data_IF_824081506249
#
_entry.id   IF_824081506249
#
_cell.length_a   1.000
_cell.length_b   1.000
_cell.length_c   1.000
_cell.angle_alpha   90.00
_cell.angle_beta   90.00
_cell.angle_gamma   90.00
#
_symmetry.space_group_name_H-M   'P 1'
#
loop_
_entity.id
_entity.type
_entity.pdbx_description
1 polymer ?
#
# COMPACT_ATOMS: atom_id res chain seq x y z
N UNK A 1 75.55 -10.60 -45.62
CA UNK A 1 74.44 -11.57 -45.37
C UNK A 1 73.38 -11.09 -44.21
N UNK A 2 73.84 -10.44 -43.50
CA UNK A 2 73.59 -9.93 -41.99
C UNK A 2 72.49 -8.67 -42.12
N UNK A 3 73.18 -7.55 -42.94
CA UNK A 3 72.42 -6.45 -43.42
C UNK A 3 71.09 -6.30 -44.39
N UNK A 4 70.80 -7.52 -45.09
CA UNK A 4 69.48 -7.35 -45.94
C UNK A 4 68.62 -8.16 -45.42
N UNK A 5 68.51 -8.93 -44.12
CA UNK A 5 68.02 -9.41 -43.54
C UNK A 5 67.28 -8.34 -42.43
N UNK A 6 67.61 -7.80 -41.63
CA UNK A 6 67.36 -6.34 -40.86
C UNK A 6 66.63 -5.19 -41.30
N UNK A 7 67.26 -4.97 -42.66
CA UNK A 7 66.13 -3.95 -43.68
C UNK A 7 64.67 -4.42 -44.43
N UNK A 8 64.75 -6.04 -44.22
CA UNK A 8 63.25 -6.51 -44.28
C UNK A 8 62.73 -6.59 -43.31
N UNK A 9 62.90 -6.69 -42.15
CA UNK A 9 61.94 -7.09 -40.53
C UNK A 9 61.59 -5.57 -40.31
N UNK A 10 62.70 -4.50 -40.65
CA UNK A 10 62.29 -2.78 -40.28
C UNK A 10 61.17 -2.65 -41.85
N UNK A 11 61.04 -3.03 -42.52
CA UNK A 11 60.06 -2.72 -43.99
C UNK A 11 58.94 -3.13 -43.37
N UNK A 12 58.52 -4.58 -42.69
CA UNK A 12 57.40 -5.41 -42.69
C UNK A 12 56.68 -4.67 -41.07
N UNK A 13 57.63 -4.49 -40.19
CA UNK A 13 56.94 -3.50 -39.25
C UNK A 13 56.95 -2.55 -38.84
N UNK A 14 57.39 -1.72 -40.18
CA UNK A 14 56.57 -0.08 -41.07
C UNK A 14 55.30 -0.37 -41.30
N UNK A 15 55.05 -1.57 -42.16
CA UNK A 15 53.79 -1.67 -42.99
C UNK A 15 52.93 -2.60 -41.52
N UNK A 16 53.22 -3.27 -40.81
CA UNK A 16 52.31 -3.64 -39.72
C UNK A 16 51.54 -2.33 -38.98
N UNK A 17 52.66 -1.72 -38.58
CA UNK A 17 51.59 -0.11 -38.00
C UNK A 17 50.91 0.56 -38.78
N UNK A 18 50.78 0.67 -39.81
CA UNK A 18 50.11 1.48 -40.80
C UNK A 18 49.06 1.08 -41.03
N UNK A 19 48.25 0.05 -40.62
CA UNK A 19 47.05 -0.51 -41.37
C UNK A 19 45.90 -0.93 -39.58
N UNK A 20 46.62 -0.04 -38.62
CA UNK A 20 45.27 0.11 -37.38
C UNK A 20 45.50 1.66 -37.35
N UNK A 21 44.30 1.87 -38.70
CA UNK A 21 43.39 3.14 -38.42
C UNK A 21 42.61 3.12 -37.49
N UNK A 22 42.46 2.81 -36.46
CA UNK A 22 41.70 3.09 -35.38
C UNK A 22 41.07 4.02 -36.30
N UNK A 23 39.88 4.30 -36.71
CA UNK A 23 39.00 5.52 -36.81
C UNK A 23 38.46 5.82 -35.56
N UNK A 24 39.41 6.51 -34.61
CA UNK A 24 39.16 7.27 -33.37
C UNK A 24 37.87 8.31 -34.38
N UNK A 25 36.44 8.13 -33.68
CA UNK A 25 35.80 9.19 -34.33
C UNK A 25 36.13 10.24 -33.48
N UNK A 26 36.78 11.27 -33.91
CA UNK A 26 36.42 12.43 -33.08
C UNK A 26 35.41 13.47 -33.45
N UNK A 27 34.25 13.13 -32.42
CA UNK A 27 33.40 13.96 -32.70
C UNK A 27 34.14 15.54 -31.76
N UNK A 28 34.38 16.17 -33.68
CA UNK A 28 34.57 17.68 -33.43
C UNK A 28 33.31 18.60 -33.21
N UNK A 29 33.16 18.65 -31.88
CA UNK A 29 32.39 19.58 -31.28
C UNK A 29 31.82 21.15 -32.01
N UNK A 30 33.31 21.69 -32.68
CA UNK A 30 32.96 22.41 -33.13
C UNK A 30 32.20 22.59 -34.58
N UNK A 31 32.53 21.18 -35.46
CA UNK A 31 31.58 21.05 -36.62
C UNK A 31 30.16 20.21 -36.21
N UNK A 32 30.14 20.22 -35.23
CA UNK A 32 28.66 19.76 -34.48
C UNK A 32 28.12 21.20 -33.97
N UNK A 33 28.51 21.85 -33.55
CA UNK A 33 28.07 23.34 -33.16
C UNK A 33 27.89 24.36 -34.49
N UNK A 34 28.72 24.22 -35.70
CA UNK A 34 28.28 24.91 -36.94
C UNK A 34 27.31 24.32 -37.70
N UNK A 35 27.16 22.39 -38.00
CA UNK A 35 25.88 22.19 -38.19
C UNK A 35 24.43 23.00 -37.88
N UNK A 36 24.76 22.84 -36.41
CA UNK A 36 23.64 23.01 -36.08
C UNK A 36 23.13 24.22 -35.62
N UNK A 37 23.45 25.28 -35.65
CA UNK A 37 24.04 26.87 -36.24
C UNK A 37 23.52 26.80 -37.63
N UNK A 38 24.08 25.85 -38.58
CA UNK A 38 23.19 26.17 -39.89
C UNK A 38 21.88 25.46 -39.78
N UNK A 39 21.25 25.13 -39.40
CA UNK A 39 19.97 24.50 -38.80
C UNK A 39 19.22 25.26 -38.15
N UNK A 40 19.48 26.43 -38.03
CA UNK A 40 18.41 27.35 -36.95
C UNK A 40 17.11 27.54 -37.69
N UNK A 41 17.15 28.12 -38.87
CA UNK A 41 15.64 28.41 -39.23
C UNK A 41 14.71 26.67 -39.18
N UNK A 42 15.17 25.19 -38.90
CA UNK A 42 14.42 24.55 -38.95
C UNK A 42 14.02 24.26 -37.31
N UNK A 43 15.35 24.66 -36.55
CA UNK A 43 15.06 24.54 -34.89
C UNK A 43 13.74 25.37 -34.41
N UNK A 44 14.12 27.17 -35.21
CA UNK A 44 12.72 27.51 -34.84
C UNK A 44 11.10 26.87 -35.41
N UNK A 45 11.57 26.66 -36.42
CA UNK A 45 9.85 25.75 -36.65
C UNK A 45 9.39 24.39 -35.73
N UNK A 46 10.41 23.84 -35.62
CA UNK A 46 10.31 22.71 -34.67
C UNK A 46 9.77 23.17 -33.43
N UNK A 47 10.56 24.34 -32.81
CA UNK A 47 9.95 24.76 -31.39
C UNK A 47 8.78 25.41 -31.40
N UNK A 48 8.61 25.56 -32.58
CA UNK A 48 6.89 26.28 -32.79
C UNK A 48 6.26 25.19 -33.03
N UNK A 49 6.40 24.19 -33.69
CA UNK A 49 5.61 22.87 -33.65
C UNK A 49 5.43 22.44 -32.29
N UNK A 50 6.35 21.97 -31.39
CA UNK A 50 6.68 21.39 -29.83
C UNK A 50 6.01 22.67 -29.19
N UNK A 51 5.59 23.85 -29.45
CA UNK A 51 4.56 25.00 -28.83
C UNK A 51 3.34 24.60 -28.89
N UNK A 52 2.95 24.66 -30.05
CA UNK A 52 1.88 23.93 -30.07
C UNK A 52 0.73 22.73 -29.81
N UNK A 53 1.82 21.57 -29.93
CA UNK A 53 1.79 19.92 -29.33
C UNK A 53 1.57 20.68 -27.61
N UNK A 54 2.76 21.00 -27.29
CA UNK A 54 2.76 21.22 -25.89
C UNK A 54 2.11 21.87 -25.29
N UNK A 55 1.08 23.04 -25.91
CA UNK A 55 0.18 23.57 -25.16
C UNK A 55 -1.35 22.70 -25.29
N UNK A 56 -1.43 21.68 -26.33
CA UNK A 56 -2.32 21.17 -26.36
C UNK A 56 -2.59 19.75 -25.25
N UNK A 57 -0.91 19.46 -25.11
CA UNK A 57 -1.12 18.53 -23.99
C UNK A 57 -1.13 18.97 -23.00
N UNK A 58 -1.03 20.38 -22.66
CA UNK A 58 -0.89 20.83 -20.85
C UNK A 58 -2.35 21.27 -20.61
N UNK A 59 -3.15 21.33 -21.78
CA UNK A 59 -4.28 21.79 -21.22
C UNK A 59 -5.13 20.63 -21.17
N UNK A 60 -4.72 19.18 -21.84
CA UNK A 60 -5.26 17.81 -22.05
C UNK A 60 -5.05 17.41 -20.46
N UNK A 61 -4.32 17.13 -20.07
CA UNK A 61 -4.03 16.56 -18.62
C UNK A 61 -5.12 17.45 -17.88
N UNK A 62 -6.02 16.56 -16.78
CA UNK A 62 -6.30 17.29 -16.11
C UNK A 62 -5.52 17.47 -14.74
N UNK A 63 -6.38 18.37 -13.84
CA UNK A 63 -5.49 19.26 -12.83
C UNK A 63 -5.80 17.78 -11.53
N UNK A 64 -4.89 17.72 -10.78
CA UNK A 64 -5.02 16.69 -9.73
C UNK A 64 -4.30 17.23 -8.25
N UNK A 65 -4.98 16.99 -7.26
CA UNK A 65 -5.03 17.92 -6.22
C UNK A 65 -4.51 16.77 -4.83
N UNK A 66 -3.30 16.98 -3.93
CA UNK A 66 -3.01 15.89 -3.03
C UNK A 66 -3.52 16.66 -1.89
N UNK A 67 -4.21 15.71 -0.95
CA UNK A 67 -4.06 15.55 0.87
C UNK A 67 -3.02 14.77 1.06
N UNK A 68 -2.47 15.54 1.90
CA UNK A 68 -1.28 14.68 3.05
C UNK A 68 -2.05 14.39 4.30
N UNK A 69 -2.60 13.68 4.83
CA UNK A 69 -2.70 13.46 6.41
C UNK A 69 -1.59 12.64 7.22
N UNK A 70 -1.26 13.47 8.33
CA UNK A 70 -0.02 12.80 9.30
C UNK A 70 -0.31 12.34 10.43
N UNK A 71 -0.09 11.30 10.38
CA UNK A 71 -0.77 10.44 12.33
C UNK A 71 0.39 10.07 12.55
N UNK A 72 0.32 10.31 13.92
CA UNK A 72 1.82 10.23 14.66
C UNK A 72 1.26 8.62 15.75
N UNK A 73 1.89 7.87 15.81
CA UNK A 73 1.27 7.11 17.24
C UNK A 73 1.48 7.55 18.12
N UNK A 74 0.58 7.66 19.11
CA UNK A 74 1.03 7.70 20.76
C UNK A 74 1.24 7.10 21.10
N UNK A 75 2.86 7.01 21.61
CA UNK A 75 3.71 6.43 22.26
C UNK A 75 3.04 6.32 23.47
N UNK A 76 2.18 4.94 23.53
CA UNK A 76 1.58 4.39 24.86
C UNK A 76 2.47 4.84 26.04
N UNK A 77 2.61 5.15 26.90
CA UNK A 77 3.48 5.72 28.37
C UNK A 77 4.05 4.52 28.74
N UNK A 78 4.21 3.39 28.57
CA UNK A 78 4.99 1.95 28.96
C UNK A 78 5.95 2.10 30.02
N UNK A 79 6.16 3.29 30.48
CA UNK A 79 7.02 3.62 31.87
C UNK A 79 6.06 2.46 32.92
N UNK A 80 6.25 1.24 33.04
CA UNK A 80 6.64 0.53 33.73
C UNK A 80 5.04 0.72 34.99
N UNK A 81 4.04 1.02 34.88
CA UNK A 81 3.36 1.48 35.96
C UNK A 81 1.88 1.30 35.53
N UNK A 82 1.51 0.43 34.45
CA UNK A 82 0.02 0.06 34.34
C UNK A 82 -0.16 -1.38 35.07
N UNK A 83 -1.57 -1.82 34.63
CA UNK A 83 -1.81 -3.00 34.82
C UNK A 83 -0.93 -4.03 34.58
N UNK A 84 -0.33 -4.15 33.36
CA UNK A 84 0.62 -4.74 32.95
C UNK A 84 2.35 -5.36 33.35
N UNK A 85 2.15 -4.18 34.09
CA UNK A 85 3.23 -4.29 34.94
C UNK A 85 2.83 -5.35 36.22
N UNK A 86 1.35 -5.51 37.01
CA UNK A 86 0.92 -5.90 37.91
C UNK A 86 0.94 -7.47 37.11
N UNK A 87 0.59 -7.88 35.94
CA UNK A 87 0.31 -9.09 35.25
C UNK A 87 1.56 -9.80 35.15
N UNK A 88 3.09 -9.27 35.04
CA UNK A 88 3.93 -9.72 34.45
C UNK A 88 4.47 -9.84 35.58
N UNK A 89 4.29 -9.71 36.63
CA UNK A 89 5.05 -10.12 38.69
C UNK A 89 4.10 -11.03 38.19
N UNK A 90 2.81 -11.22 38.36
CA UNK A 90 2.09 -12.68 38.60
C UNK A 90 2.04 -13.58 37.90
N UNK A 91 2.91 -13.37 36.55
CA UNK A 91 3.13 -14.14 35.45
C UNK A 91 4.54 -15.26 35.08
N UNK A 92 5.51 -14.54 36.44
CA UNK A 92 6.91 -14.47 36.67
C UNK A 92 7.71 -14.57 34.83
N UNK A 93 7.47 -14.07 34.11
CA UNK A 93 7.58 -13.66 32.70
C UNK A 93 8.39 -12.40 32.31
N UNK A 94 9.88 -12.19 32.34
CA UNK A 94 10.16 -11.41 32.03
C UNK A 94 10.78 -10.66 30.61
N UNK A 95 9.14 -10.42 30.32
CA UNK A 95 9.35 -10.08 28.85
C UNK A 95 9.05 -9.10 28.93
N UNK A 96 10.33 -8.19 28.66
CA UNK A 96 9.81 -6.55 28.51
C UNK A 96 9.62 -6.43 27.21
N UNK A 97 8.48 -6.85 26.61
CA UNK A 97 7.67 -6.17 24.90
C UNK A 97 7.71 -4.50 24.79
N UNK A 98 8.71 -4.09 24.66
CA UNK A 98 8.78 -2.70 24.58
C UNK A 98 9.52 -1.94 23.74
N UNK A 99 9.32 -2.52 22.58
CA UNK A 99 10.02 -1.20 21.52
C UNK A 99 10.22 -1.42 19.66
N UNK A 100 9.30 -2.86 19.90
CA UNK A 100 8.89 -3.37 18.58
C UNK A 100 7.75 -3.18 17.75
N UNK A 101 6.46 -2.88 18.70
CA UNK A 101 5.25 -2.91 18.60
C UNK A 101 5.18 -1.52 17.78
N UNK A 102 5.31 -0.31 18.07
CA UNK A 102 5.15 0.75 17.66
C UNK A 102 5.58 0.83 15.59
N UNK A 103 6.95 0.26 15.93
CA UNK A 103 7.87 0.26 14.20
C UNK A 103 6.63 -0.92 13.10
N UNK A 104 6.26 -1.57 14.12
CA UNK A 104 5.34 -2.83 13.40
C UNK A 104 3.95 -2.35 12.87
N UNK A 105 3.29 -1.35 13.71
CA UNK A 105 2.00 -1.05 13.53
C UNK A 105 2.14 0.44 12.17
N UNK A 106 3.46 1.18 11.82
CA UNK A 106 3.82 1.87 11.46
C UNK A 106 4.15 1.08 9.82
N UNK A 107 5.07 0.05 9.95
CA UNK A 107 4.80 -0.73 8.88
C UNK A 107 3.73 -1.25 8.04
N UNK A 108 2.93 -1.62 8.80
CA UNK A 108 1.41 -2.48 8.68
C UNK A 108 0.70 -1.37 8.09
N UNK A 109 0.93 -0.08 8.17
CA UNK A 109 0.06 1.14 8.04
C UNK A 109 -0.39 1.32 6.59
N UNK A 110 0.92 0.52 6.04
CA UNK A 110 1.21 1.01 4.19
C UNK A 110 0.54 -0.45 3.91
N UNK A 111 1.04 -1.39 4.49
CA UNK A 111 0.35 -2.49 3.40
C UNK A 111 -1.19 -2.52 3.76
N UNK A 112 -1.88 -2.29 5.03
CA UNK A 112 -3.05 -2.33 4.86
C UNK A 112 -3.71 -1.43 3.86
N UNK A 113 -3.12 -0.10 3.64
CA UNK A 113 -3.48 0.80 2.64
C UNK A 113 -3.71 0.49 1.38
N UNK A 114 -2.56 -0.34 0.71
CA UNK A 114 -2.18 -1.03 -0.22
C UNK A 114 -2.93 -2.44 -0.34
N UNK A 115 -3.57 -2.53 0.38
CA UNK A 115 -4.61 -4.24 0.72
C UNK A 115 -5.94 -4.03 -0.40
N UNK A 116 -5.92 -5.52 -1.29
CA UNK A 116 -7.31 -5.48 -1.57
C UNK A 116 -8.52 -5.39 -1.10
N UNK A 117 -8.97 -5.87 0.06
CA UNK A 117 -9.60 -5.44 0.83
C UNK A 117 -10.21 -4.17 1.24
N UNK A 118 -9.00 -3.72 1.57
CA UNK A 118 -9.47 -2.07 2.28
C UNK A 118 -9.48 -1.26 1.59
N UNK A 119 -9.17 -1.60 0.09
CA UNK A 119 -9.41 -0.53 -1.38
C UNK A 119 -10.78 -1.11 -1.51
N UNK A 120 -11.46 -1.94 -1.55
CA UNK A 120 -13.11 -2.77 -2.04
C UNK A 120 -13.49 -1.76 -1.31
N UNK A 121 -13.75 -1.99 0.26
CA UNK A 121 -13.99 -1.47 1.16
C UNK A 121 -14.44 0.39 1.10
N UNK A 122 -13.29 0.83 0.39
CA UNK A 122 -13.16 2.13 0.44
C UNK A 122 -13.87 2.56 -0.61
N UNK A 123 -13.65 1.54 -2.00
CA UNK A 123 -14.38 1.92 -3.40
C UNK A 123 -15.92 1.94 -3.10
N UNK A 124 -16.72 1.16 -1.77
CA UNK A 124 -18.10 1.08 -1.91
C UNK A 124 -18.60 2.30 -1.13
N UNK A 125 -17.46 3.22 -0.51
CA UNK A 125 -18.50 4.06 0.52
C UNK A 125 -18.64 5.49 -0.53
N UNK A 126 -19.17 6.42 0.13
CA UNK A 126 -20.07 7.26 -0.14
C UNK A 126 -19.55 8.55 0.00
N UNK A 127 -19.03 9.57 -1.21
CA UNK A 127 -18.57 10.52 -1.39
C UNK A 127 -19.55 11.30 -1.54
N UNK A 128 -19.35 12.98 -0.87
CA UNK A 128 -19.71 14.29 -1.26
C UNK A 128 -18.94 14.98 -2.14
N UNK A 129 -19.66 14.72 -3.78
CA UNK A 129 -19.05 15.65 -4.96
C UNK A 129 -19.46 16.74 -4.82
N UNK A 130 -20.91 17.36 -4.39
CA UNK A 130 -21.37 18.40 -4.25
C UNK A 130 -22.00 18.95 -3.11
N UNK A 131 -22.68 20.02 -3.12
CA UNK A 131 -23.93 20.49 -1.49
C UNK A 131 -24.54 19.12 -1.23
N UNK A 132 -25.63 19.07 -2.42
CA UNK A 132 -26.34 18.48 -2.47
C UNK A 132 -26.70 16.69 -3.47
N UNK A 133 -24.88 16.31 -3.68
CA UNK A 133 -25.09 15.18 -4.39
C UNK A 133 -23.85 14.63 -4.03
N UNK A 134 -24.42 13.21 -3.38
CA UNK A 134 -23.61 12.06 -2.45
C UNK A 134 -23.44 10.72 -3.95
N UNK A 135 -22.03 10.42 -4.16
CA UNK A 135 -22.37 9.26 -4.96
C UNK A 135 -21.13 8.53 -4.56
N UNK A 136 -21.23 6.89 -4.84
CA UNK A 136 -19.95 5.82 -4.54
C UNK A 136 -19.24 5.92 -5.57
N UNK A 137 -17.98 6.16 -4.43
CA UNK A 137 -16.04 6.51 -5.05
C UNK A 137 -16.34 5.54 -6.32
N UNK A 138 -16.75 4.33 -6.30
CA UNK A 138 -16.56 3.49 -7.48
C UNK A 138 -17.03 4.03 -8.58
N UNK A 139 -18.19 4.87 -8.68
CA UNK A 139 -18.60 5.44 -9.61
C UNK A 139 -17.94 6.72 -10.24
N UNK A 140 -17.51 7.64 -8.90
CA UNK A 140 -16.74 8.79 -9.31
C UNK A 140 -15.53 8.25 -10.49
N UNK A 141 -14.61 7.41 -9.73
CA UNK A 141 -13.79 6.92 -10.34
C UNK A 141 -14.17 6.50 -12.17
N UNK A 142 -15.48 5.80 -12.29
CA UNK A 142 -15.83 5.80 -13.86
C UNK A 142 -16.11 6.94 -14.47
N UNK A 143 -16.09 8.38 -13.93
CA UNK A 143 -16.51 9.28 -14.72
C UNK A 143 -15.32 10.09 -14.41
N UNK A 144 -14.26 9.91 -13.39
CA UNK A 144 -12.88 10.77 -13.61
C UNK A 144 -12.65 10.65 -15.18
N UNK A 145 -12.25 12.20 -15.25
CA UNK A 145 -11.27 12.58 -16.50
C UNK A 145 -10.49 11.77 -16.75
N UNK A 146 -10.35 10.78 -18.64
CA UNK A 146 -9.06 10.60 -18.84
C UNK A 146 -8.28 11.60 -19.51
N UNK A 147 -7.54 12.19 -20.08
CA UNK A 147 -6.68 12.91 -20.93
C UNK A 147 -7.02 12.00 -22.66
N UNK A 148 -7.91 13.11 -22.98
CA UNK A 148 -8.73 12.53 -24.65
C UNK A 148 -7.73 11.88 -25.08
N UNK A 149 -6.34 12.39 -25.12
CA UNK A 149 -4.76 11.52 -26.15
C UNK A 149 -4.84 9.84 -25.71
N UNK A 150 -5.13 9.79 -24.33
CA UNK A 150 -5.45 8.47 -24.37
C UNK A 150 -5.93 7.66 -24.75
N UNK A 151 -7.15 8.17 -25.59
CA UNK A 151 -8.04 7.02 -26.40
C UNK A 151 -7.31 6.69 -27.89
N UNK A 152 -6.31 8.07 -28.28
CA UNK A 152 -5.73 8.34 -29.03
C UNK A 152 -4.38 7.44 -29.28
N UNK A 153 -3.90 7.18 -28.48
CA UNK A 153 -2.55 6.08 -28.07
C UNK A 153 -3.25 4.71 -27.93
N UNK A 154 -4.42 4.46 -27.63
CA UNK A 154 -5.13 3.30 -27.08
C UNK A 154 -5.88 2.90 -28.78
N UNK A 155 -5.67 3.69 -29.67
CA UNK A 155 -6.46 3.38 -30.88
C UNK A 155 -5.81 2.10 -31.25
N UNK A 156 -4.56 2.22 -31.89
CA UNK A 156 -4.32 0.71 -32.00
C UNK A 156 -4.07 -0.53 -31.76
N UNK A 157 -4.15 -0.13 -30.27
CA UNK A 157 -4.70 -1.39 -29.10
C UNK A 157 -6.21 -2.02 -29.21
N UNK A 158 -7.23 -0.62 -29.47
CA UNK A 158 -8.66 -0.89 -29.64
C UNK A 158 -9.21 -1.83 -30.67
N UNK A 159 -8.25 -1.59 -32.00
CA UNK A 159 -8.23 -1.83 -32.99
C UNK A 159 -8.29 -3.06 -33.46
N UNK A 160 -6.94 -3.75 -32.74
CA UNK A 160 -6.43 -4.95 -32.49
C UNK A 160 -7.24 -5.60 -31.51
N UNK A 161 -7.28 -5.03 -29.93
CA UNK A 161 -8.49 -5.78 -29.00
C UNK A 161 -10.08 -5.83 -30.27
N UNK A 162 -10.45 -4.87 -31.02
CA UNK A 162 -12.02 -5.33 -30.83
C UNK A 162 -12.03 -6.25 -32.66
N UNK A 163 -10.65 -6.42 -33.19
CA UNK A 163 -10.59 -7.47 -33.65
C UNK A 163 -10.67 -8.96 -33.28
N UNK A 164 -9.85 -8.59 -31.89
CA UNK A 164 -9.80 -10.24 -31.16
C UNK A 164 -10.95 -10.34 -30.30
N UNK A 165 -12.25 -9.14 -30.38
CA UNK A 165 -13.50 -9.44 -29.36
C UNK A 165 -14.36 -9.95 -30.05
N UNK A 166 -14.23 -9.76 -31.54
CA UNK A 166 -15.51 -10.17 -32.67
C UNK A 166 -15.23 -11.51 -32.61
N UNK A 167 -14.06 -12.12 -32.79
CA UNK A 167 -13.32 -13.52 -33.07
C UNK A 167 -13.08 -14.21 -31.36
N UNK A 168 -13.54 -14.11 -29.93
CA UNK A 168 -13.74 -14.31 -28.92
C UNK A 168 -14.74 -13.87 -28.31
N UNK A 169 -15.98 -14.79 -28.34
CA UNK A 169 -17.44 -14.00 -27.65
C UNK A 169 -17.38 -13.91 -26.50
N UNK A 170 -18.26 -12.94 -26.52
CA UNK A 170 -18.74 -12.08 -25.33
C UNK A 170 -18.41 -12.22 -24.13
N UNK A 171 -17.62 -11.32 -22.74
CA UNK A 171 -17.17 -11.17 -21.69
C UNK A 171 -18.84 -11.50 -21.13
N UNK A 172 -19.35 -12.88 -20.95
CA UNK A 172 -20.02 -13.07 -19.89
C UNK A 172 -19.81 -12.59 -18.53
N UNK A 173 -20.86 -11.89 -18.19
CA UNK A 173 -20.67 -11.60 -16.69
C UNK A 173 -19.93 -13.32 -15.58
N UNK A 174 -19.72 -13.02 -15.05
CA UNK A 174 -19.02 -14.53 -14.07
C UNK A 174 -20.06 -14.34 -13.28
N UNK A 175 -20.91 -15.38 -13.16
CA UNK A 175 -22.08 -15.46 -12.34
C UNK A 175 -21.60 -15.84 -10.96
N UNK A 176 -21.31 -15.10 -10.04
CA UNK A 176 -20.98 -14.98 -8.66
C UNK A 176 -21.79 -16.79 -7.71
N UNK A 177 -20.87 -17.95 -8.11
CA UNK A 177 -21.73 -18.61 -7.72
C UNK A 177 -20.81 -18.84 -5.91
N UNK A 178 -21.93 -18.56 -5.09
CA UNK A 178 -21.12 -18.89 -3.54
C UNK A 178 -20.45 -19.63 -3.29
N UNK A 179 -19.41 -19.90 -3.82
CA UNK A 179 -18.47 -21.19 -3.21
C UNK A 179 -17.12 -20.98 -3.04
N UNK A 180 -16.96 -20.08 -3.36
CA UNK A 180 -15.03 -20.26 -2.98
C UNK A 180 -15.14 -19.25 -1.32
N UNK A 181 -14.61 -20.47 -0.16
CA UNK A 181 -14.60 -19.84 0.89
C UNK A 181 -12.85 -19.49 1.10
N UNK A 182 -13.07 -18.15 1.24
CA UNK A 182 -11.58 -17.37 1.66
C UNK A 182 -11.00 -16.82 0.32
N UNK A 183 -11.55 -16.80 -1.00
CA UNK A 183 -10.99 -16.18 -2.41
C UNK A 183 -12.32 -15.02 -2.31
N UNK A 184 -11.39 -13.58 -2.72
CA UNK A 184 -12.36 -12.74 -3.02
C UNK A 184 -12.11 -13.17 -4.87
N UNK A 185 -12.83 -13.03 -5.44
CA UNK A 185 -13.11 -13.13 -6.65
C UNK A 185 -13.85 -11.60 -7.20
N UNK A 186 -12.64 -10.71 -8.25
CA UNK A 186 -12.61 -9.47 -8.59
C UNK A 186 -13.07 -9.53 -9.91
N UNK A 187 -13.91 -8.80 -10.77
CA UNK A 187 -14.26 -8.50 -12.07
C UNK A 187 -13.00 -7.96 -12.56
N UNK A 188 -12.80 -7.85 -13.95
CA UNK A 188 -11.82 -7.33 -14.52
C UNK A 188 -12.41 -5.42 -14.39
N UNK A 189 -13.14 -5.33 -14.05
CA UNK A 189 -13.84 -3.83 -13.77
C UNK A 189 -13.38 -3.27 -12.45
N UNK A 190 -13.29 -4.26 -12.09
CA UNK A 190 -13.06 -4.40 -10.14
C UNK A 190 -11.91 -4.05 -10.04
N UNK A 191 -10.96 -4.85 -10.49
CA UNK A 191 -9.54 -5.32 -10.23
C UNK A 191 -8.85 -3.92 -10.73
N UNK A 192 -9.52 -3.27 -12.10
CA UNK A 192 -9.19 -1.41 -12.77
C UNK A 192 -9.21 -0.76 -11.25
N UNK A 193 -10.10 -0.69 -11.19
CA UNK A 193 -10.72 0.21 -9.94
C UNK A 193 -9.69 0.35 -8.78
N UNK A 194 -9.26 -0.98 -8.56
CA UNK A 194 -8.77 -1.55 -7.29
C UNK A 194 -6.97 -0.62 -7.66
N UNK A 195 -6.82 -1.15 -9.11
CA UNK A 195 -5.11 -0.67 -9.13
C UNK A 195 -5.00 0.62 -9.28
N UNK A 196 -5.98 1.59 -9.96
CA UNK A 196 -6.40 3.35 -9.97
C UNK A 196 -6.05 3.52 -8.54
N UNK A 197 -7.17 3.21 -7.76
CA UNK A 197 -7.07 3.83 -6.42
C UNK A 197 -5.70 3.72 -5.52
N UNK A 198 -5.22 2.18 -5.75
CA UNK A 198 -3.78 2.27 -5.38
C UNK A 198 -2.71 2.66 -5.44
N UNK A 199 -3.18 3.57 -6.75
CA UNK A 199 -2.13 4.42 -7.07
C UNK A 199 -2.69 6.07 -6.75
N UNK A 200 -3.82 6.25 -6.57
CA UNK A 200 -3.90 7.72 -5.80
C UNK A 200 -3.80 7.76 -4.50
N UNK A 201 -3.47 6.54 -3.55
CA UNK A 201 -3.60 6.33 -2.27
C UNK A 201 -2.34 5.62 -2.37
N UNK A 202 -1.61 6.70 -1.18
CA UNK A 202 -0.72 5.95 -0.43
C UNK A 202 0.27 6.48 0.74
N UNK A 203 0.40 5.04 1.45
CA UNK A 203 0.66 5.20 2.97
C UNK A 203 2.39 5.26 2.81
N UNK A 204 3.04 6.16 3.75
CA UNK A 204 4.50 5.56 4.10
C UNK A 204 4.98 6.37 5.28
N UNK A 205 5.95 5.43 6.16
CA UNK A 205 6.37 5.89 7.35
C UNK A 205 7.33 6.60 7.23
N UNK A 206 7.58 7.11 7.79
CA UNK A 206 9.14 7.75 9.01
C UNK A 206 9.50 7.00 9.29
N UNK A 207 10.70 6.45 9.24
CA UNK A 207 11.50 5.72 10.19
C UNK A 207 12.25 6.35 11.17
N UNK A 208 12.23 7.47 11.52
CA UNK A 208 12.89 8.44 12.21
C UNK A 208 11.71 9.07 13.44
N UNK A 209 10.88 9.44 13.01
CA UNK A 209 9.47 9.40 13.74
C UNK A 209 8.50 8.60 14.09
N UNK A 210 9.01 7.58 13.51
CA UNK A 210 7.04 6.40 13.32
C UNK A 210 6.13 6.98 13.04
N UNK A 211 6.32 7.90 12.59
CA UNK A 211 4.45 9.00 11.85
C UNK A 211 4.47 8.25 10.42
N UNK A 212 3.27 8.14 10.45
CA UNK A 212 2.62 7.68 9.25
C UNK A 212 2.26 8.77 8.40
N UNK A 213 2.35 9.03 7.27
CA UNK A 213 1.98 10.11 6.03
C UNK A 213 0.91 8.98 4.88
N UNK A 214 -0.34 9.84 4.93
CA UNK A 214 -1.52 8.85 3.53
C UNK A 214 -1.67 10.32 3.30
N UNK A 215 -0.78 10.29 1.55
CA UNK A 215 -1.00 10.87 0.93
C UNK A 215 -2.23 10.27 -0.21
N UNK A 216 -3.55 11.30 -0.98
CA UNK A 216 -4.40 10.74 -1.17
C UNK A 216 -4.67 12.10 -2.72
N UNK A 217 -4.76 11.68 -3.91
CA UNK A 217 -4.34 12.68 -5.11
C UNK A 217 -5.44 12.21 -5.88
N UNK A 218 -6.24 13.46 -6.02
CA UNK A 218 -7.74 13.14 -7.22
C UNK A 218 -8.16 14.26 -7.81
N UNK A 219 -8.92 14.15 -9.17
CA UNK A 219 -9.11 15.54 -9.59
C UNK A 219 -10.15 16.90 -8.89
N UNK A 220 -10.66 16.41 -7.66
CA UNK A 220 -11.45 17.07 -7.52
C UNK A 220 -11.21 17.27 -5.87
N UNK A 221 -10.48 18.76 -5.51
CA UNK A 221 -9.68 19.10 -4.19
C UNK A 221 -10.53 18.81 -3.01
N UNK A 222 -11.98 18.81 -3.35
CA UNK A 222 -12.97 18.37 -1.83
C UNK A 222 -12.94 16.48 -1.78
N UNK A 223 -13.35 15.93 -2.79
CA UNK A 223 -13.11 14.25 -2.39
C UNK A 223 -12.05 14.15 -2.66
N UNK A 224 -10.49 14.70 -2.45
CA UNK A 224 -9.70 14.37 -2.22
C UNK A 224 -9.53 14.40 -0.85
N UNK A 225 -9.76 15.58 -0.17
CA UNK A 225 -9.93 15.58 1.65
C UNK A 225 -10.78 14.42 2.22
N UNK A 226 -12.41 14.58 1.76
CA UNK A 226 -12.99 13.54 2.55
C UNK A 226 -12.59 12.02 1.97
N UNK A 227 -11.78 11.45 1.18
CA UNK A 227 -11.53 10.57 0.77
C UNK A 227 -10.20 10.05 1.89
N UNK A 228 -9.26 11.40 2.03
CA UNK A 228 -8.00 11.09 2.92
C UNK A 228 -8.27 11.15 4.23
N UNK A 229 -9.36 11.86 5.16
CA UNK A 229 -10.40 11.45 6.31
C UNK A 229 -10.84 10.18 6.63
N UNK A 230 -11.45 9.53 5.38
CA UNK A 230 -12.11 8.44 5.44
C UNK A 230 -10.97 7.39 5.29
N UNK A 231 -10.14 7.06 4.53
CA UNK A 231 -8.90 6.09 4.56
C UNK A 231 -8.45 6.58 5.84
N UNK A 232 -8.09 7.34 6.35
CA UNK A 232 -7.14 7.69 7.87
C UNK A 232 -8.45 7.09 9.13
N UNK A 233 -9.65 7.02 9.01
CA UNK A 233 -10.50 6.48 10.13
C UNK A 233 -10.64 4.81 9.57
N UNK A 234 -10.79 4.78 8.37
CA UNK A 234 -10.74 3.04 8.05
C UNK A 234 -9.58 2.59 8.48
N UNK A 235 -8.63 3.09 8.13
CA UNK A 235 -7.07 2.65 8.60
C UNK A 235 -7.00 2.59 10.01
N UNK A 236 -7.22 3.63 10.86
CA UNK A 236 -7.72 3.28 12.47
C UNK A 236 -7.97 2.19 12.73
N UNK A 237 -9.44 1.37 12.36
CA UNK A 237 -10.37 1.01 12.44
C UNK A 237 -9.76 -0.62 12.30
N UNK A 238 -9.25 -0.76 10.78
CA UNK A 238 -8.55 -2.09 10.62
C UNK A 238 -7.09 -2.09 11.33
N UNK A 239 -6.44 -1.19 11.55
CA UNK A 239 -5.09 -1.33 13.10
C UNK A 239 -5.40 -1.97 14.22
N UNK A 240 -6.94 -1.56 14.95
CA UNK A 240 -7.48 -1.62 15.97
C UNK A 240 -7.92 -3.02 15.79
N UNK A 241 -8.72 -3.32 15.16
CA UNK A 241 -9.31 -5.25 14.97
C UNK A 241 -8.50 -5.93 15.01
N UNK A 242 -6.88 -5.47 13.90
CA UNK A 242 -6.26 -6.23 13.65
C UNK A 242 -5.05 -6.51 15.00
N UNK A 243 -4.81 -5.67 15.88
CA UNK A 243 -4.30 -5.59 17.11
C UNK A 243 -5.24 -6.18 17.88
N UNK A 244 -6.44 -5.80 18.46
CA UNK A 244 -7.41 -6.23 19.28
C UNK A 244 -7.95 -7.79 19.11
N UNK A 245 -7.77 -8.35 17.94
CA UNK A 245 -8.39 -9.50 16.98
C UNK A 245 -7.80 -10.81 17.84
N UNK A 246 -7.05 -10.79 18.15
CA UNK A 246 -6.19 -12.12 19.08
C UNK A 246 -6.67 -11.98 20.81
N UNK A 247 -6.22 -10.52 20.99
CA UNK A 247 -7.10 -10.05 22.73
C UNK A 247 -8.39 -10.96 22.72
N UNK A 248 -9.27 -10.03 21.93
CA UNK A 248 -10.75 -10.60 21.72
C UNK A 248 -10.99 -12.19 21.84
N UNK A 249 -10.16 -12.70 21.11
CA UNK A 249 -10.55 -14.18 20.93
C UNK A 249 -10.42 -14.73 22.17
N UNK A 250 -8.91 -14.53 22.77
CA UNK A 250 -8.25 -15.17 24.12
C UNK A 250 -9.02 -14.51 25.20
N UNK A 251 -10.16 -13.67 25.17
CA UNK A 251 -10.94 -13.28 26.29
C UNK A 251 -12.55 -13.52 25.85
N UNK A 252 -12.84 -14.04 24.72
CA UNK A 252 -13.78 -14.91 24.84
C UNK A 252 -13.84 -16.74 24.82
N UNK A 253 -12.58 -16.73 24.97
CA UNK A 253 -12.17 -18.25 25.34
C UNK A 253 -12.11 -18.39 26.82
N UNK A 254 -11.64 -17.46 27.70
CA UNK A 254 -11.94 -17.48 29.39
C UNK A 254 -13.17 -16.88 29.77
N UNK A 255 -14.26 -16.07 28.85
CA UNK A 255 -15.44 -16.06 29.02
C UNK A 255 -16.41 -17.36 29.10
N UNK A 256 -16.35 -18.51 28.66
CA UNK A 256 -16.53 -19.28 28.03
C UNK A 256 -15.88 -20.43 29.54
N UNK A 257 -15.01 -20.52 29.77
CA UNK A 257 -14.12 -21.41 30.45
C UNK A 257 -14.74 -20.78 31.90
N UNK A 258 -14.51 -19.48 32.43
CA UNK A 258 -15.40 -18.81 33.45
C UNK A 258 -16.88 -19.30 33.80
N UNK A 259 -17.94 -19.34 32.81
CA UNK A 259 -19.11 -20.11 32.83
C UNK A 259 -18.63 -21.20 33.12
N UNK A 260 -17.99 -22.11 32.70
CA UNK A 260 -17.99 -23.56 33.08
C UNK A 260 -17.80 -23.87 34.88
N UNK A 261 -16.50 -23.41 35.22
CA UNK A 261 -16.20 -23.22 36.56
C UNK A 261 -17.06 -23.09 37.44
N UNK A 262 -17.72 -21.79 37.26
CA UNK A 262 -18.84 -21.07 37.63
C UNK A 262 -19.76 -22.50 38.03
N UNK A 263 -20.46 -23.24 36.90
CA UNK A 263 -21.46 -24.08 37.34
C UNK A 263 -20.95 -25.60 37.71
N UNK A 264 -19.60 -25.46 37.42
CA UNK A 264 -18.99 -26.79 38.21
C UNK A 264 -18.96 -26.42 39.98
N UNK A 265 -18.75 -25.10 40.00
CA UNK A 265 -18.65 -24.49 41.70
C UNK A 265 -20.12 -24.98 42.11
N UNK A 266 -20.64 -23.86 41.53
CA UNK A 266 -22.26 -24.51 41.60
C UNK A 266 -23.00 -25.33 42.06
N UNK A 267 -22.50 -26.67 41.00
CA UNK A 267 -23.01 -27.68 41.36
C UNK A 267 -22.13 -29.01 42.39
N UNK A 268 -20.88 -28.76 42.69
CA UNK A 268 -20.43 -29.07 43.96
C UNK A 268 -20.88 -28.91 45.19
N UNK A 269 -21.06 -27.31 45.08
CA UNK A 269 -21.52 -26.32 46.52
C UNK A 269 -23.04 -27.33 47.04
N UNK A 270 -23.54 -27.29 45.63
CA UNK A 270 -25.40 -28.04 45.63
C UNK A 270 -24.84 -29.30 46.15
N UNK A 271 -24.14 -30.04 46.31
CA UNK A 271 -24.06 -31.39 45.73
C UNK A 271 -22.95 -31.50 47.77
N UNK A 272 -22.60 -31.01 48.08
CA UNK A 272 -22.09 -30.23 49.46
C UNK A 272 -23.03 -30.38 50.33
N UNK A 273 -24.28 -28.89 50.13
CA UNK A 273 -25.00 -29.03 50.98
C UNK A 273 -26.09 -30.06 51.06
N UNK A 274 -26.61 -30.59 49.57
CA UNK A 274 -27.90 -31.47 49.97
C UNK A 274 -27.04 -33.05 50.74
N UNK A 275 -25.95 -32.90 50.54
CA UNK A 275 -25.33 -34.55 52.01
C UNK A 275 -25.40 -33.65 53.10
N UNK A 276 -25.19 -32.79 53.30
CA UNK A 276 -25.41 -31.85 54.91
C UNK A 276 -27.14 -32.33 55.08
N UNK A 277 -27.51 -32.10 54.44
CA UNK A 277 -29.19 -31.99 54.64
C UNK A 277 -29.67 -33.07 54.60
N UNK A 278 -29.12 -34.12 53.92
CA UNK A 278 -29.53 -35.50 54.03
C UNK A 278 -28.93 -36.42 55.68
N UNK A 279 -27.85 -35.66 56.05
CA UNK A 279 -27.47 -36.42 56.99
C UNK A 279 -26.81 -35.81 58.11
N UNK A 280 -28.61 -35.26 59.02
CA UNK A 280 -28.77 -34.74 60.33
C UNK A 280 -27.59 -35.09 61.43
N UNK A 281 -26.87 -36.56 61.48
CA UNK A 281 -26.46 -37.18 62.84
C UNK A 281 -25.27 -37.62 62.58
N UNK A 282 -24.39 -37.04 62.46
CA UNK A 282 -22.70 -37.40 61.84
C UNK A 282 -21.97 -37.89 62.92
N UNK A 283 -22.36 -39.51 63.33
CA UNK A 283 -21.83 -40.50 64.55
C UNK A 283 -20.46 -41.30 63.72
N UNK A 284 -21.20 -41.49 62.27
CA UNK A 284 -20.19 -42.60 61.68
C UNK A 284 -19.00 -41.89 61.24
N UNK A 285 -17.86 -42.68 60.82
CA UNK A 285 -16.63 -42.06 60.58
C UNK A 285 -16.45 -42.06 59.30
N UNK A 286 -17.54 -43.03 57.89
CA UNK A 286 -17.36 -42.93 56.63
C UNK A 286 -18.32 -41.78 56.09
N UNK A 287 -19.15 -40.96 57.25
CA UNK A 287 -20.04 -40.02 56.35
C UNK A 287 -19.31 -38.48 57.15
N UNK A 288 -18.47 -39.11 58.05
CA UNK A 288 -17.69 -37.45 57.89
C UNK A 288 -16.23 -37.70 56.86
N UNK A 289 -16.10 -38.55 56.89
CA UNK A 289 -15.11 -38.79 55.52
C UNK A 289 -15.40 -38.09 54.15
N UNK A 290 -16.71 -38.71 53.83
CA UNK A 290 -17.47 -37.67 52.37
C UNK A 290 -17.66 -36.80 52.83
N UNK A 291 -18.02 -36.07 53.35
CA UNK A 291 -18.60 -34.87 54.14
C UNK A 291 -17.15 -34.07 53.90
N UNK A 292 -15.95 -34.55 54.09
CA UNK A 292 -14.65 -33.78 53.86
C UNK A 292 -13.90 -33.87 52.65
N UNK A 293 -14.50 -34.93 52.06
CA UNK A 293 -14.21 -35.09 50.20
C UNK A 293 -14.70 -34.03 49.76
N UNK A 294 -16.61 -34.01 49.97
CA UNK A 294 -17.13 -32.86 48.99
C UNK A 294 -16.76 -31.60 49.11
N UNK A 295 -16.19 -31.46 50.99
CA UNK A 295 -15.93 -30.45 50.81
C UNK A 295 -14.95 -29.72 50.36
N UNK A 296 -13.56 -30.55 50.11
CA UNK A 296 -12.47 -30.92 49.13
C UNK A 296 -12.72 -30.11 48.06
N UNK A 297 -13.61 -31.03 47.53
CA UNK A 297 -14.37 -30.91 46.02
C UNK A 297 -14.77 -29.45 45.38
N UNK A 298 -15.43 -29.24 46.31
CA UNK A 298 -16.16 -27.98 46.52
C UNK A 298 -15.04 -26.56 46.62
N UNK A 299 -14.10 -26.65 47.62
CA UNK A 299 -13.25 -26.05 47.69
C UNK A 299 -12.52 -25.89 46.55
N UNK A 300 -11.42 -26.91 45.99
CA UNK A 300 -11.11 -26.98 44.72
C UNK A 300 -11.93 -26.34 43.77
N UNK A 301 -13.00 -26.82 43.77
CA UNK A 301 -14.32 -25.95 42.17
C UNK A 301 -13.84 -24.93 42.49
N UNK A 302 -14.32 -23.91 43.39
CA UNK A 302 -14.21 -22.29 43.83
C UNK A 302 -12.75 -21.99 43.79
N UNK A 303 -11.33 -22.15 44.19
CA UNK A 303 -10.24 -21.73 43.99
C UNK A 303 -9.84 -22.29 42.17
N UNK A 304 -10.52 -22.91 41.51
CA UNK A 304 -10.37 -22.95 39.79
C UNK A 304 -11.34 -21.69 39.50
N UNK A 305 -12.09 -21.83 40.23
CA UNK A 305 -13.32 -20.57 39.51
C UNK A 305 -12.68 -19.33 39.25
N UNK A 306 -12.21 -18.88 40.85
CA UNK A 306 -11.52 -17.55 41.13
C UNK A 306 -10.66 -17.61 40.68
N UNK A 307 -9.05 -18.56 39.88
CA UNK A 307 -8.73 -18.14 39.15
C UNK A 307 -9.02 -18.06 37.92
N UNK A 308 -9.79 -18.65 36.91
CA UNK A 308 -10.66 -17.86 36.19
C UNK A 308 -11.11 -16.90 36.22
N UNK A 309 -11.45 -16.47 37.01
CA UNK A 309 -12.17 -15.38 37.01
C UNK A 309 -10.93 -13.71 37.10
N UNK A 310 -10.23 -14.12 38.21
CA UNK A 310 -8.90 -13.21 37.69
C UNK A 310 -8.49 -13.13 36.62
N UNK A 311 -8.36 -14.47 35.71
CA UNK A 311 -7.78 -14.21 34.19
C UNK A 311 -8.30 -13.56 33.11
N UNK A 312 -9.18 -13.57 33.54
CA UNK A 312 -10.68 -13.45 32.98
C UNK A 312 -11.03 -11.69 32.83
N UNK A 313 -11.24 -11.09 34.01
CA UNK A 313 -10.60 -9.87 34.21
C UNK A 313 -8.72 -9.10 33.82
N UNK A 314 -7.95 -9.91 34.07
CA UNK A 314 -6.78 -9.35 33.13
C UNK A 314 -6.48 -9.65 31.73
N UNK A 315 -7.53 -10.36 30.88
CA UNK A 315 -7.75 -10.78 29.76
C UNK A 315 -8.85 -9.38 28.92
N UNK A 316 -9.85 -9.16 29.63
CA UNK A 316 -10.42 -7.82 29.48
C UNK A 316 -9.70 -6.56 29.28
N UNK A 317 -8.53 -6.44 31.09
CA UNK A 317 -7.96 -5.22 30.23
C UNK A 317 -7.29 -4.86 29.47
N UNK A 318 -6.52 -6.15 29.20
CA UNK A 318 -5.43 -6.56 28.01
C UNK A 318 -6.28 -6.15 26.49
N UNK A 319 -7.29 -6.50 26.29
CA UNK A 319 -8.30 -5.85 25.30
C UNK A 319 -8.45 -4.22 24.73
N UNK A 320 -8.19 -3.38 26.18
CA UNK A 320 -8.34 -2.35 25.85
C UNK A 320 -6.75 -1.99 26.03
N UNK A 321 -5.54 -2.39 26.63
CA UNK A 321 -4.94 -1.50 26.43
C UNK A 321 -3.94 -1.75 24.97
N UNK A 322 -4.29 -3.13 24.51
CA UNK A 322 -4.11 -3.59 22.85
C UNK A 322 -4.72 -2.20 22.12
N UNK A 323 -5.59 -1.71 22.03
CA UNK A 323 -5.99 -0.59 21.68
C UNK A 323 -5.03 0.61 21.27
N UNK A 324 -4.52 0.89 19.88
CA UNK A 324 -3.30 1.62 19.89
C UNK A 324 -4.32 3.29 19.62
N UNK A 325 -3.99 4.04 19.86
CA UNK A 325 -4.22 5.26 20.04
C UNK A 325 -3.24 6.26 18.67
N UNK A 326 -3.78 6.95 17.67
CA UNK A 326 -3.61 7.83 16.70
C UNK A 326 -3.74 8.89 16.86
N UNK A 327 -2.84 9.96 17.42
CA UNK A 327 -3.19 11.57 16.88
C UNK A 327 -2.98 11.54 15.60
N UNK A 328 -4.05 12.74 15.27
CA UNK A 328 -3.68 13.41 13.90
C UNK A 328 -3.65 14.46 14.32
N UNK A 329 -1.80 14.45 13.12
CA UNK A 329 -0.82 15.99 13.21
C UNK A 329 -1.30 16.83 12.89
N UNK A 330 -1.56 16.16 11.40
CA UNK A 330 -1.66 17.03 9.89
C UNK A 330 -3.24 16.68 10.09
N UNK A 331 -4.48 16.78 9.99
CA UNK A 331 -5.87 16.77 9.37
C UNK A 331 -5.91 16.97 7.51
N UNK A 332 -6.78 16.37 7.31
CA UNK A 332 -7.22 16.38 6.41
C UNK A 332 -7.82 18.02 5.93
N UNK A 333 -7.12 18.52 5.09
CA UNK A 333 -7.15 19.90 4.10
C UNK A 333 -8.06 20.08 2.92
N UNK A 334 -8.94 21.09 2.43
CA UNK A 334 -9.10 21.11 1.27
C UNK A 334 -7.88 21.41 0.72
N UNK A 335 -7.20 21.40 -0.56
CA UNK A 335 -5.95 22.07 -1.27
C UNK A 335 -6.34 23.55 -2.06
N UNK A 336 -5.67 24.28 -1.96
CA UNK A 336 -6.59 25.22 -3.25
C UNK A 336 -5.87 25.67 -4.22
N UNK A 337 -4.24 24.93 -3.90
CA UNK A 337 -3.80 24.60 -5.12
C UNK A 337 -3.32 23.39 -5.71
N UNK A 338 -3.47 23.43 -7.05
CA UNK A 338 -3.10 21.94 -8.08
C UNK A 338 -1.95 21.25 -7.12
N UNK A 339 -1.49 19.89 -7.07
CA UNK A 339 -0.05 19.24 -6.40
C UNK A 339 0.82 18.89 -7.69
N UNK A 340 -0.14 18.67 -8.54
CA UNK A 340 0.87 17.90 -10.07
C UNK A 340 1.47 19.03 -10.74
N UNK A 341 2.51 18.50 -11.90
CA UNK A 341 3.52 19.79 -12.70
C UNK A 341 2.67 20.41 -13.51
N UNK A 342 3.21 21.64 -13.15
CA UNK A 342 2.82 23.05 -13.66
C UNK A 342 2.40 22.59 -15.36
N UNK A 343 1.10 23.34 -15.44
CA UNK A 343 1.26 23.19 -17.39
C UNK A 343 2.44 23.31 -17.99
N UNK A 344 2.83 24.96 -17.77
CA UNK A 344 4.45 25.31 -18.08
C UNK A 344 5.94 24.79 -18.60
N UNK A 345 5.68 23.60 -17.32
CA UNK A 345 6.68 22.82 -17.76
C UNK A 345 6.67 21.95 -18.70
N UNK A 346 5.26 21.16 -18.59
CA UNK A 346 4.87 20.31 -19.67
C UNK A 346 5.29 20.80 -21.39
N UNK A 347 4.88 22.14 -21.47
CA UNK A 347 4.98 23.10 -22.64
C UNK A 347 6.41 23.25 -23.25
N UNK A 348 7.38 23.53 -22.05
CA UNK A 348 9.28 23.48 -22.28
C UNK A 348 9.47 22.01 -22.32
N UNK A 349 8.94 21.44 -21.82
CA UNK A 349 9.49 19.81 -22.16
C UNK A 349 9.36 19.60 -23.97
N UNK A 350 8.03 20.05 -23.88
CA UNK A 350 7.56 19.13 -25.65
C UNK A 350 8.26 20.05 -26.70
N UNK A 351 8.47 21.50 -26.37
CA UNK A 351 9.44 22.49 -26.92
C UNK A 351 10.88 22.18 -27.43
N UNK A 352 11.60 21.50 -25.74
CA UNK A 352 12.77 20.79 -25.86
C UNK A 352 12.94 19.41 -26.57
N UNK A 353 11.92 18.99 -26.34
CA UNK A 353 12.33 17.15 -26.85
C UNK A 353 11.71 17.40 -28.11
N UNK A 354 10.99 18.72 -29.41
CA UNK A 354 10.95 18.42 -30.48
C UNK A 354 12.20 19.19 -31.36
N UNK A 355 12.88 19.88 -30.54
CA UNK A 355 14.46 20.86 -30.96
C UNK A 355 15.02 19.17 -30.95
N UNK A 356 15.51 18.48 -29.87
CA UNK A 356 15.94 17.49 -30.40
C UNK A 356 15.66 16.56 -31.10
N UNK A 357 14.74 16.27 -31.42
CA UNK A 357 14.72 15.10 -32.20
C UNK A 357 14.74 15.73 -34.07
N UNK A 358 14.78 17.12 -33.86
CA UNK A 358 14.98 17.69 -35.51
C UNK A 358 16.62 18.17 -35.50
N UNK A 359 17.34 17.98 -34.47
CA UNK A 359 18.64 17.84 -34.49
C UNK A 359 19.23 16.61 -34.62
N UNK A 360 18.94 15.78 -34.24
CA UNK A 360 19.20 14.29 -34.20
C UNK A 360 18.68 13.70 -35.86
N UNK A 361 17.99 13.98 -36.36
CA UNK A 361 17.15 13.90 -37.04
C UNK A 361 18.33 14.55 -38.46
N UNK A 362 18.72 15.52 -37.94
CA UNK A 362 19.69 16.23 -39.11
C UNK A 362 20.57 16.03 -38.84
N UNK A 363 21.20 15.32 -37.58
CA UNK A 363 22.50 14.75 -37.31
C UNK A 363 22.75 13.60 -37.60
N UNK A 364 22.12 12.67 -37.49
CA UNK A 364 22.19 11.49 -37.75
C UNK A 364 21.07 10.54 -38.83
N UNK A 365 19.88 11.12 -38.94
CA UNK A 365 19.08 10.54 -39.56
C UNK A 365 19.67 10.74 -41.47
N UNK A 366 20.11 11.59 -41.74
CA UNK A 366 20.62 11.73 -43.27
C UNK A 366 22.16 10.77 -43.40
N UNK A 367 22.58 10.54 -42.35
CA UNK A 367 23.99 9.42 -43.07
C UNK A 367 23.39 8.49 -42.74
N UNK A 368 22.36 7.77 -41.80
CA UNK A 368 21.56 6.74 -42.12
C UNK A 368 21.18 6.55 -43.36
N UNK A 369 19.83 7.52 -43.58
CA UNK A 369 19.44 6.91 -44.98
C UNK A 369 20.16 7.06 -46.50
N UNK A 370 21.36 7.49 -46.24
CA UNK A 370 22.47 7.48 -47.05
C UNK A 370 23.00 5.78 -47.83
N UNK A 371 23.30 5.73 -46.18
CA UNK A 371 23.81 4.40 -45.57
C UNK A 371 23.02 3.53 -46.14
N UNK A 372 21.69 3.65 -45.53
CA UNK A 372 20.63 2.37 -46.16
C UNK A 372 20.13 2.26 -47.59
N UNK A 373 20.35 3.74 -48.14
CA UNK A 373 20.03 3.42 -50.34
C UNK A 373 21.45 2.83 -50.67
N UNK A 374 22.34 2.70 -50.31
CA UNK A 374 23.79 2.00 -50.66
C UNK A 374 23.66 0.83 -50.41
N UNK A 375 22.76 0.03 -49.06
CA UNK A 375 22.99 -1.42 -48.79
C UNK A 375 21.52 -1.48 -49.84
N UNK A 376 20.74 -1.03 -49.88
CA UNK A 376 19.74 -1.59 -50.97
C UNK A 376 19.52 -1.12 -52.47
N UNK A 377 20.57 -0.65 -53.08
CA UNK A 377 21.44 -0.44 -54.25
C UNK A 377 22.14 -1.13 -54.75
#
# INVERSE_FOLDING_TARGET
>A
MSTLMEQTSEKETKQLHNNHNDEEIEIDLMDLLRKVIGIRKKIYKAAGIGLVIGIIVAISIPKQYTVEVTLSPEMGNNKGGGLSGLAASFLGSGVTMGDGTDALNASLSADIVSSTPFLLELSAMEIPISKNEVMALSIYLDEESSPWWSYVIGFPGMVIGGVKSLFTGGDEPISYDKASQGAIELSKKELKKIETLKKMISASVDKKTSMTSVAVTFQTPRVAAVVADSVVKKLQEHIIDYRTSKAKEDCGYLEKLFKERQQEYYAAQQKYADYLDSHDNIILQSVRAEQERLQNDMSLAYQVYSQVASQLQVARAKVQEEKPVFAVVEPAVVPLEPSGTSRKVYVLAFIFLSVCIVIFWNLFGKDFLNKFKEVCA
#
